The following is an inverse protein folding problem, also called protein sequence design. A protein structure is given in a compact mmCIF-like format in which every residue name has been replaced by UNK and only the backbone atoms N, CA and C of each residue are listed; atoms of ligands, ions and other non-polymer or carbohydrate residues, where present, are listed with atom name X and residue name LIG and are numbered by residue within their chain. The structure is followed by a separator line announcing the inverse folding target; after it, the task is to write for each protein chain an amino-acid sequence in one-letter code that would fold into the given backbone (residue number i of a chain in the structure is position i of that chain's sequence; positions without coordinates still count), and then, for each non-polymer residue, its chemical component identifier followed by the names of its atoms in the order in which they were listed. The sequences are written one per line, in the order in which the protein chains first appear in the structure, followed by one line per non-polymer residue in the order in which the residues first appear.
data_IF_870036540838
#
_entry.id   IF_870036540838
#
_cell.length_a   1.000
_cell.length_b   1.000
_cell.length_c   1.000
_cell.angle_alpha   90.00
_cell.angle_beta   90.00
_cell.angle_gamma   90.00
#
_symmetry.space_group_name_H-M   'P 1'
#
loop_
_entity.id
_entity.type
_entity.pdbx_description
1 polymer ?
#
# COMPACT_ATOMS: atom_id res chain seq x y z
N UNK A 1 19.99 6.93 -7.81
CA UNK A 1 20.17 6.81 -6.51
C UNK A 1 18.70 5.87 -5.74
N UNK A 2 18.61 5.22 -4.79
CA UNK A 2 17.99 4.82 -4.22
C UNK A 2 17.81 5.76 -3.46
N UNK A 3 16.24 6.14 -3.39
CA UNK A 3 15.58 7.40 -2.66
C UNK A 3 15.93 6.84 -1.01
N UNK A 4 16.54 7.31 -0.74
CA UNK A 4 16.98 7.82 0.60
C UNK A 4 16.00 8.38 1.39
N UNK A 5 14.57 7.68 1.44
CA UNK A 5 13.62 9.05 1.71
C UNK A 5 13.37 8.51 3.63
N UNK A 6 13.86 9.66 4.44
CA UNK A 6 14.11 9.94 5.92
C UNK A 6 12.99 8.53 6.25
N UNK A 7 13.70 7.95 7.41
CA UNK A 7 12.43 7.07 7.92
C UNK A 7 10.98 7.07 8.24
N UNK A 8 10.96 9.02 8.84
CA UNK A 8 9.81 9.29 9.18
C UNK A 8 8.45 9.24 7.72
N UNK A 9 9.38 9.60 6.63
CA UNK A 9 8.88 9.97 5.36
C UNK A 9 8.36 7.84 5.18
N UNK A 10 9.22 7.13 5.36
CA UNK A 10 8.48 5.97 4.90
C UNK A 10 7.76 5.72 5.67
N UNK A 11 7.56 5.62 6.80
CA UNK A 11 6.92 5.81 7.85
C UNK A 11 4.95 6.30 7.78
N UNK A 12 5.40 7.40 7.16
CA UNK A 12 4.17 7.86 6.74
C UNK A 12 3.09 7.41 5.05
N UNK A 13 3.96 7.21 4.38
CA UNK A 13 4.02 6.41 3.08
C UNK A 13 3.22 5.35 3.52
N UNK A 14 3.69 4.52 4.20
CA UNK A 14 3.32 3.01 4.50
C UNK A 14 1.68 3.46 5.07
N UNK A 15 1.75 4.40 6.44
CA UNK A 15 0.51 5.09 6.49
C UNK A 15 -0.60 5.08 6.18
N UNK A 16 -0.09 6.15 5.15
CA UNK A 16 -1.14 6.61 4.35
C UNK A 16 -1.81 5.29 2.86
N UNK A 17 -0.92 4.32 2.44
CA UNK A 17 -1.29 3.21 2.03
C UNK A 17 -1.71 2.20 2.80
N UNK A 18 -1.67 1.89 3.92
CA UNK A 18 -2.33 0.67 4.92
C UNK A 18 -3.94 1.52 4.47
N UNK A 19 -3.77 2.72 5.17
CA UNK A 19 -4.96 3.52 5.51
C UNK A 19 -6.15 3.46 3.81
N UNK A 20 -5.27 3.43 2.53
CA UNK A 20 -5.96 3.69 1.75
C UNK A 20 -6.61 1.83 1.03
N UNK A 21 -5.80 1.11 1.44
CA UNK A 21 -5.88 -0.39 0.98
C UNK A 21 -7.30 -0.91 1.68
N UNK A 22 -7.01 -0.35 3.43
CA UNK A 22 -8.35 -0.30 3.88
C UNK A 22 -9.93 -0.16 3.60
N UNK A 23 -9.73 1.12 2.50
CA UNK A 23 -11.06 2.08 2.01
C UNK A 23 -11.61 1.03 1.07
N UNK A 24 -9.86 0.57 0.54
CA UNK A 24 -10.13 0.10 -0.57
C UNK A 24 -11.23 -1.57 -0.73
N UNK A 25 -10.54 -2.06 0.26
CA UNK A 25 -11.32 -3.07 1.11
C UNK A 25 -12.53 -3.02 1.65
N UNK A 26 -13.03 -2.17 2.75
CA UNK A 26 -14.13 -1.51 2.40
C UNK A 26 -15.20 -1.41 1.35
N UNK A 27 -14.74 -0.95 0.49
CA UNK A 27 -15.45 -0.24 -1.03
C UNK A 27 -15.56 -1.94 -1.44
N UNK A 28 -14.48 -2.13 -2.30
CA UNK A 28 -14.71 -4.20 -2.19
C UNK A 28 -15.81 -4.71 -1.91
N UNK A 29 -16.07 -5.21 -0.48
CA UNK A 29 -16.64 -5.77 0.20
C UNK A 29 -18.45 -5.25 0.16
N UNK A 30 -18.67 -3.67 -0.20
CA UNK A 30 -19.83 -3.07 -0.56
C UNK A 30 -20.12 -3.43 -1.68
N UNK A 31 -19.59 -3.24 -2.63
CA UNK A 31 -20.08 -3.38 -4.08
C UNK A 31 -19.62 -4.76 -4.69
N UNK A 32 -19.66 -6.20 -3.57
CA UNK A 32 -19.37 -7.18 -4.37
C UNK A 32 -20.22 -7.40 -5.42
N UNK A 33 -20.30 -7.88 -6.46
CA UNK A 33 -21.01 -8.28 -7.64
C UNK A 33 -21.27 -7.24 -8.57
N UNK A 34 -20.18 -6.00 -8.70
CA UNK A 34 -20.58 -5.30 -9.60
C UNK A 34 -19.40 -5.14 -10.73
N UNK A 35 -19.53 -4.26 -11.56
CA UNK A 35 -18.27 -4.41 -13.06
C UNK A 35 -17.00 -3.97 -12.24
N UNK A 36 -16.78 -3.16 -11.32
CA UNK A 36 -15.91 -2.49 -10.55
C UNK A 36 -15.08 -3.38 -9.74
N UNK A 37 -15.56 -4.37 -9.71
CA UNK A 37 -14.74 -5.51 -8.60
C UNK A 37 -13.67 -5.43 -9.32
N UNK A 38 -13.85 -6.15 -10.29
CA UNK A 38 -12.04 -6.45 -10.98
C UNK A 38 -10.93 -5.51 -10.78
N UNK A 39 -11.37 -3.99 -11.24
CA UNK A 39 -10.53 -2.48 -11.08
C UNK A 39 -10.63 -2.30 -9.75
N UNK A 40 -10.89 -2.89 -8.87
CA UNK A 40 -10.47 -2.73 -7.50
C UNK A 40 -9.65 -3.51 -7.11
N UNK A 41 -10.19 -4.82 -6.96
CA UNK A 41 -9.35 -5.74 -7.11
C UNK A 41 -7.53 -5.69 -7.26
N UNK A 42 -7.71 -5.50 -8.70
CA UNK A 42 -6.47 -4.76 -8.99
C UNK A 42 -5.47 -3.48 -8.87
N UNK A 43 -6.34 -2.29 -8.27
CA UNK A 43 -6.32 -1.76 -7.89
C UNK A 43 -5.41 -2.06 -6.09
N UNK A 44 -6.25 -2.64 -5.31
CA UNK A 44 -5.67 -3.47 -4.40
C UNK A 44 -4.02 -4.51 -4.29
N UNK A 45 -3.98 -5.15 -5.40
CA UNK A 45 -2.94 -5.70 -5.64
C UNK A 45 -1.79 -4.93 -5.79
N UNK A 46 -1.87 -4.01 -6.49
CA UNK A 46 -1.29 -2.72 -6.91
C UNK A 46 -0.41 -2.38 -5.75
N UNK A 47 -1.13 -1.37 -4.86
CA UNK A 47 -0.98 -1.21 -3.66
C UNK A 47 -0.40 -1.64 -2.63
N UNK A 48 -0.66 -2.94 -2.00
CA UNK A 48 0.00 -4.41 -1.66
C UNK A 48 1.36 -4.63 -2.16
N UNK A 49 1.65 -4.09 -3.23
CA UNK A 49 3.57 -4.31 -4.01
C UNK A 49 4.01 -3.33 -3.74
N UNK A 50 3.61 -1.97 -3.63
CA UNK A 50 3.72 -0.53 -3.47
C UNK A 50 4.00 -0.74 -1.71
N UNK A 51 3.13 -1.30 -1.30
CA UNK A 51 3.65 -1.44 0.34
C UNK A 51 4.34 -2.39 0.61
N UNK A 52 4.08 -3.55 0.16
CA UNK A 52 5.79 -4.39 0.31
C UNK A 52 6.87 -3.83 -0.22
N UNK A 53 7.47 -3.08 -0.90
CA UNK A 53 8.28 -2.32 -1.09
C UNK A 53 8.62 -1.25 -0.40
N UNK A 54 8.27 -0.20 0.26
CA UNK A 54 8.51 0.14 1.57
C UNK A 54 8.33 -0.16 2.58
N UNK A 55 7.46 -1.13 2.85
CA UNK A 55 8.44 -1.85 4.12
C UNK A 55 9.65 -2.37 4.01
N UNK A 56 9.99 -3.20 2.95
CA UNK A 56 11.40 -3.93 2.59
C UNK A 56 12.20 -2.79 3.03
N UNK A 57 12.32 -1.93 2.09
CA UNK A 57 12.70 -0.35 2.49
C UNK A 57 13.46 -0.02 3.99
N UNK A 58 11.83 0.42 4.39
CA UNK A 58 12.17 0.58 5.98
C UNK A 58 13.04 -0.21 6.96
N UNK A 59 12.80 -1.80 6.82
CA UNK A 59 13.54 -2.84 7.45
C UNK A 59 15.12 -2.71 6.90
N UNK A 60 15.27 -2.22 5.50
CA UNK A 60 16.56 -2.27 4.98
C UNK A 60 17.17 -1.15 6.03
N UNK A 61 17.09 0.04 6.09
CA UNK A 61 17.04 1.01 6.77
C UNK A 61 17.36 1.05 8.40
N UNK A 62 16.51 0.25 9.08
CA UNK A 62 16.85 -0.32 10.35
C UNK A 62 17.83 -1.22 10.70
N UNK A 63 18.31 -1.84 9.85
CA UNK A 63 19.16 -3.21 9.71
C UNK A 63 20.70 -2.65 9.47
N UNK A 64 20.56 -1.09 9.31
CA UNK A 64 21.71 -0.31 9.10
C UNK A 64 22.83 0.16 10.18
#
# INVERSE_FOLDING_TARGET
MASDLPRYELDNRIAILRDNLRQLVEQAAALSGAANESLTADRISQMTEELNKLVAEREALDKR
#
